data_IF_854501075932
#
_entry.id   IF_854501075932
#
_cell.length_a   1.000
_cell.length_b   1.000
_cell.length_c   1.000
_cell.angle_alpha   90.00
_cell.angle_beta   90.00
_cell.angle_gamma   90.00
#
_symmetry.space_group_name_H-M   'P 1'
#
loop_
_entity.id
_entity.type
_entity.pdbx_description
1 polymer ?
#
# COMPACT_ATOMS: atom_id res chain seq x y z
N UNK A 1 1.85 -14.04 8.35
CA UNK A 1 1.55 -15.41 7.59
C UNK A 1 0.57 -16.22 8.54
N UNK A 2 -0.76 -16.52 8.93
CA UNK A 2 -1.41 -17.41 9.67
C UNK A 2 -1.71 -18.35 9.06
N UNK A 3 -1.03 -19.65 9.37
CA UNK A 3 -1.65 -20.73 8.65
C UNK A 3 -3.26 -21.11 9.52
N UNK A 4 -4.20 -21.79 8.60
CA UNK A 4 -5.28 -22.26 8.96
C UNK A 4 -5.49 -23.85 9.07
N UNK A 5 -6.12 -24.37 9.45
CA UNK A 5 -6.04 -25.10 9.72
C UNK A 5 -6.33 -26.44 8.44
N UNK A 6 -5.10 -27.18 7.79
CA UNK A 6 -4.57 -27.99 6.94
C UNK A 6 -3.68 -27.21 6.25
N UNK A 7 -3.76 -27.41 5.13
CA UNK A 7 -2.20 -26.65 4.04
C UNK A 7 -3.17 -25.14 3.48
N UNK A 8 -4.07 -24.94 4.15
CA UNK A 8 -4.59 -23.52 3.67
C UNK A 8 -3.33 -22.52 4.78
N UNK A 9 -2.80 -21.24 3.98
CA UNK A 9 -2.66 -19.98 4.51
C UNK A 9 -2.93 -18.63 4.24
N UNK A 10 -3.15 -17.99 5.19
CA UNK A 10 -3.31 -16.60 4.61
C UNK A 10 -2.44 -15.34 4.90
N UNK A 11 -2.26 -14.74 4.17
CA UNK A 11 -1.49 -13.28 4.04
C UNK A 11 -2.18 -12.42 4.68
N UNK A 12 -2.13 -11.19 5.54
CA UNK A 12 -2.57 -10.21 5.68
C UNK A 12 -1.69 -9.14 5.49
N UNK A 13 -1.58 -8.39 4.35
CA UNK A 13 -1.24 -6.89 4.51
C UNK A 13 -2.10 -5.79 5.21
N UNK A 14 -1.24 -5.12 5.65
CA UNK A 14 -2.07 -3.51 6.52
C UNK A 14 -1.03 -2.67 6.22
N UNK A 15 -1.89 -1.80 6.14
CA UNK A 15 -1.42 -0.50 6.00
C UNK A 15 -2.54 0.68 6.45
N UNK A 16 -2.27 2.07 6.63
CA UNK A 16 -3.10 2.64 8.31
C UNK A 16 -4.24 2.60 7.83
N UNK A 17 -5.27 2.10 6.73
CA UNK A 17 -6.71 2.15 6.69
C UNK A 17 -7.01 1.01 5.55
N UNK A 18 -6.29 0.11 5.29
CA UNK A 18 -6.85 -1.24 4.27
C UNK A 18 -5.96 -2.00 5.05
N UNK A 19 -6.66 -3.26 4.86
CA UNK A 19 -6.14 -4.59 5.28
C UNK A 19 -6.57 -5.28 4.25
N UNK A 20 -5.59 -5.92 3.35
CA UNK A 20 -5.20 -6.63 1.79
C UNK A 20 -5.07 -8.42 2.53
N UNK A 21 -6.48 -9.37 2.20
CA UNK A 21 -6.33 -10.61 3.05
C UNK A 21 -5.82 -11.55 0.94
N UNK A 22 -5.26 -12.07 1.43
CA UNK A 22 -5.15 -13.41 0.68
C UNK A 22 -4.79 -14.97 0.85
N UNK A 23 -5.27 -15.76 -0.10
CA UNK A 23 -5.12 -16.91 0.70
C UNK A 23 -4.47 -17.64 -0.20
N UNK A 24 -3.75 -18.53 0.00
CA UNK A 24 -2.78 -19.50 -0.50
C UNK A 24 -2.78 -20.66 0.16
N UNK A 25 -2.14 -21.99 -0.73
CA UNK A 25 -2.01 -23.25 -0.59
C UNK A 25 -0.64 -23.57 -0.21
N UNK A 26 -0.16 -24.27 0.45
CA UNK A 26 1.15 -24.98 0.38
C UNK A 26 1.25 -26.25 -0.60
N UNK A 27 2.08 -26.14 -1.28
CA UNK A 27 2.11 -27.85 -2.11
C UNK A 27 3.91 -27.42 -2.44
N UNK A 28 4.09 -28.90 -1.77
CA UNK A 28 5.25 -29.49 -2.15
C UNK A 28 6.34 -28.58 -1.05
N UNK A 29 5.77 -27.82 -0.53
CA UNK A 29 6.44 -26.66 0.45
C UNK A 29 7.09 -25.62 0.16
N UNK A 30 5.94 -25.46 -1.23
CA UNK A 30 6.00 -24.02 -2.17
C UNK A 30 4.83 -23.15 -1.95
N UNK A 31 4.57 -21.90 -1.37
CA UNK A 31 3.76 -21.40 -1.37
C UNK A 31 3.25 -20.87 -2.51
N UNK A 32 2.00 -20.94 -3.10
CA UNK A 32 0.95 -21.54 -4.21
C UNK A 32 -0.28 -20.35 -3.79
N UNK A 33 -0.22 -19.04 -4.31
CA UNK A 33 -1.36 -18.23 -3.94
C UNK A 33 -1.97 -18.23 -5.03
N UNK A 34 -3.54 -18.37 -4.94
CA UNK A 34 -4.50 -18.84 -6.26
C UNK A 34 -4.64 -17.38 -6.89
N UNK A 35 -4.64 -17.70 -8.36
CA UNK A 35 -4.64 -16.33 -9.36
C UNK A 35 -6.09 -16.15 -9.03
N UNK A 36 -6.97 -16.57 -8.51
CA UNK A 36 -8.72 -15.99 -8.55
C UNK A 36 -8.86 -14.64 -7.06
N UNK A 37 -7.71 -14.52 -6.09
CA UNK A 37 -7.86 -13.45 -5.64
C UNK A 37 -9.04 -13.30 -4.72
N UNK A 38 -9.91 -12.16 -4.67
CA UNK A 38 -10.57 -12.14 -3.47
C UNK A 38 -12.05 -12.61 -4.11
N UNK A 39 -12.31 -13.71 -5.17
CA UNK A 39 -13.40 -14.56 -4.98
C UNK A 39 -13.12 -15.69 -4.91
N UNK A 40 -12.25 -16.18 -3.82
CA UNK A 40 -11.87 -17.73 -3.08
C UNK A 40 -12.57 -17.63 -1.89
N UNK A 41 -13.15 -16.30 -1.07
CA UNK A 41 -13.58 -15.92 -0.30
C UNK A 41 -14.95 -16.30 0.11
N UNK A 42 -15.76 -16.36 -1.59
CA UNK A 42 -16.74 -16.62 -1.57
C UNK A 42 -17.18 -17.56 -2.08
N UNK A 43 -17.56 -18.26 -0.30
CA UNK A 43 -17.97 -20.01 -0.50
C UNK A 43 -19.36 -19.72 -0.98
N UNK A 44 -19.38 -20.17 -2.06
CA UNK A 44 -21.03 -20.31 -2.69
C UNK A 44 -20.90 -22.05 -2.75
N UNK A 45 -21.49 -22.26 -1.34
CA UNK A 45 -21.79 -23.57 -0.91
C UNK A 45 -23.34 -23.59 -2.39
N UNK A 46 -22.03 -24.56 -3.69
CA UNK A 46 -23.48 -25.12 -4.42
C UNK A 46 -24.13 -26.30 -4.02
N UNK A 47 -25.33 -26.11 -3.15
CA UNK A 47 -26.16 -26.69 -3.27
C UNK A 47 -27.69 -26.15 -3.09
N UNK A 48 -28.68 -26.09 -4.15
CA UNK A 48 -29.95 -25.35 -4.18
C UNK A 48 -29.85 -24.29 -5.41
N UNK A 49 -30.31 -24.65 -6.44
CA UNK A 49 -30.51 -23.71 -7.47
C UNK A 49 -31.86 -23.23 -6.62
N UNK A 50 -31.84 -21.82 -6.68
CA UNK A 50 -33.15 -20.84 -6.10
C UNK A 50 -33.40 -20.26 -7.60
N UNK A 51 -34.23 -20.94 -8.27
CA UNK A 51 -34.93 -20.39 -8.86
C UNK A 51 -36.54 -20.03 -8.42
N UNK A 52 -36.07 -18.37 -7.95
CA UNK A 52 -37.14 -17.68 -7.91
C UNK A 52 -37.69 -16.70 -9.30
N UNK A 53 -38.89 -16.85 -9.41
CA UNK A 53 -39.92 -16.33 -10.51
C UNK A 53 -39.55 -15.21 -11.08
N UNK A 54 -38.58 -14.89 -11.80
CA UNK A 54 -38.30 -13.47 -12.24
C UNK A 54 -39.49 -12.75 -12.80
N UNK A 55 -40.49 -12.81 -11.93
CA UNK A 55 -41.61 -12.19 -12.15
C UNK A 55 -42.06 -10.75 -11.60
N UNK A 56 -41.43 -10.04 -11.01
CA UNK A 56 -40.96 -8.28 -10.45
C UNK A 56 -40.38 -7.10 -11.44
N UNK A 57 -40.34 -7.37 -12.45
CA UNK A 57 -40.41 -6.66 -13.52
C UNK A 57 -41.79 -6.02 -14.00
N UNK A 58 -41.94 -4.61 -12.89
CA UNK A 58 -42.77 -3.51 -13.23
C UNK A 58 -41.67 -2.78 -13.91
N UNK A 59 -42.23 -2.29 -15.22
CA UNK A 59 -41.55 -1.55 -15.97
C UNK A 59 -40.92 -0.32 -15.02
N UNK A 60 -39.53 -0.26 -14.77
CA UNK A 60 -38.97 1.20 -13.87
C UNK A 60 -39.68 2.84 -14.37
N UNK A 61 -40.27 2.77 -13.33
CA UNK A 61 -41.05 3.94 -13.25
C UNK A 61 -40.38 5.25 -13.89
N UNK A 62 -40.61 5.99 -14.57
CA UNK A 62 -39.62 7.48 -14.71
C UNK A 62 -39.05 8.44 -13.61
N UNK A 63 -39.93 8.46 -12.92
CA UNK A 63 -39.74 9.22 -11.30
C UNK A 63 -38.96 8.39 -10.48
N UNK A 64 -38.98 7.31 -10.37
CA UNK A 64 -38.00 6.10 -9.76
C UNK A 64 -36.11 6.17 -10.20
N UNK A 65 -36.20 6.11 -11.76
CA UNK A 65 -35.07 6.51 -12.35
C UNK A 65 -34.67 7.40 -11.81
N UNK A 66 -35.37 8.94 -12.30
CA UNK A 66 -34.85 10.18 -11.73
C UNK A 66 -34.67 10.51 -10.67
N UNK A 67 -35.00 9.74 -9.47
CA UNK A 67 -34.44 9.81 -8.06
C UNK A 67 -33.27 9.27 -7.24
N UNK A 68 -33.41 7.83 -9.03
CA UNK A 68 -31.64 7.10 -8.50
C UNK A 68 -30.83 7.75 -9.19
N UNK A 69 -30.95 8.29 -10.35
CA UNK A 69 -30.08 9.70 -10.60
C UNK A 69 -29.67 10.57 -10.14
N UNK A 70 -30.43 11.10 -9.69
CA UNK A 70 -30.52 12.13 -8.28
C UNK A 70 -29.21 11.96 -7.33
N UNK A 71 -30.60 10.66 -6.96
CA UNK A 71 -29.16 10.58 -5.32
C UNK A 71 -27.99 9.72 -5.93
N UNK A 72 -27.82 9.17 -7.08
CA UNK A 72 -26.44 8.49 -7.43
C UNK A 72 -25.37 10.40 -7.69
N UNK A 73 -25.74 10.89 -8.37
CA UNK A 73 -25.35 12.16 -8.62
C UNK A 73 -24.96 12.58 -7.21
N UNK A 74 -25.85 13.01 -6.52
CA UNK A 74 -25.47 13.65 -5.23
C UNK A 74 -24.23 12.27 -4.05
N UNK A 75 -24.76 11.64 -4.30
CA UNK A 75 -23.63 10.06 -3.71
C UNK A 75 -21.99 10.55 -4.68
N UNK A 76 -21.87 10.68 -5.65
CA UNK A 76 -20.89 10.83 -6.56
C UNK A 76 -20.14 12.10 -5.96
N UNK A 77 -21.13 13.14 -5.85
CA UNK A 77 -20.38 14.50 -6.43
C UNK A 77 -19.83 14.60 -4.47
N UNK A 78 -20.47 14.27 -3.54
CA UNK A 78 -20.01 14.01 -2.35
C UNK A 78 -19.09 13.37 -2.27
N UNK A 79 -18.51 12.54 -2.38
CA UNK A 79 -17.10 11.30 -2.75
C UNK A 79 -16.13 12.11 -3.55
N UNK A 80 -16.69 12.96 -4.51
CA UNK A 80 -15.54 13.29 -5.18
C UNK A 80 -14.44 14.44 -3.99
N UNK A 81 -15.15 15.32 -3.80
CA UNK A 81 -14.34 15.75 -2.63
C UNK A 81 -13.45 14.79 -1.20
N UNK A 82 -14.06 13.91 -1.15
CA UNK A 82 -12.83 13.06 -0.23
C UNK A 82 -11.99 12.38 -1.16
N UNK A 83 -11.91 12.15 -2.50
CA UNK A 83 -10.92 11.62 -3.57
C UNK A 83 -9.94 12.71 -3.18
N UNK A 84 -9.96 13.99 -3.80
CA UNK A 84 -9.02 15.00 -3.96
C UNK A 84 -8.31 14.75 -2.64
N UNK A 85 -8.73 14.95 -1.33
CA UNK A 85 -7.96 14.82 -0.24
C UNK A 85 -6.81 13.47 -0.23
N UNK A 86 -7.57 12.15 -0.44
CA UNK A 86 -6.94 11.10 -0.32
C UNK A 86 -5.67 11.36 -1.61
N UNK A 87 -5.61 11.69 -2.92
CA UNK A 87 -4.69 11.93 -3.77
C UNK A 87 -3.41 12.91 -3.28
N UNK A 88 -3.90 13.89 -2.55
CA UNK A 88 -2.56 14.84 -2.05
C UNK A 88 -1.83 14.25 -0.93
N UNK A 89 -2.60 13.44 -0.03
CA UNK A 89 -1.71 12.24 1.08
C UNK A 89 -1.06 11.62 0.83
N UNK A 90 -1.07 10.99 -0.56
CA UNK A 90 -0.89 10.07 -1.51
C UNK A 90 0.79 10.52 -2.39
N UNK A 91 0.25 11.42 -2.64
CA UNK A 91 1.48 12.32 -3.45
C UNK A 91 2.44 12.96 -2.19
N UNK A 92 2.24 13.21 -0.92
CA UNK A 92 2.85 13.90 0.21
C UNK A 92 3.74 12.20 0.83
N UNK A 93 3.18 11.38 0.86
CA UNK A 93 3.72 10.17 1.47
C UNK A 93 4.86 9.29 0.27
N UNK A 94 4.23 9.70 -0.95
CA UNK A 94 5.47 9.26 -2.36
C UNK A 94 6.73 10.00 -1.87
N UNK A 95 6.38 11.02 -1.63
CA UNK A 95 7.45 12.43 -2.33
C UNK A 95 8.18 11.77 -0.65
N UNK A 96 7.74 11.37 0.46
CA UNK A 96 8.71 10.77 1.72
C UNK A 96 9.16 9.48 1.44
N UNK A 97 8.55 8.68 0.70
CA UNK A 97 9.42 7.68 0.53
C UNK A 97 10.44 7.50 -0.62
N UNK A 98 10.46 8.31 -1.45
CA UNK A 98 11.33 8.75 -2.28
C UNK A 98 13.03 9.40 -1.64
N UNK A 99 13.21 10.23 -0.69
CA UNK A 99 13.75 10.63 0.02
C UNK A 99 14.61 9.57 1.23
N UNK A 100 13.37 9.21 1.55
CA UNK A 100 13.91 7.58 2.63
C UNK A 100 14.86 6.87 1.76
N UNK A 101 14.98 6.47 0.45
CA UNK A 101 15.13 5.61 -0.36
C UNK A 101 16.72 5.82 -0.40
N UNK A 102 16.57 7.61 -1.22
CA UNK A 102 18.24 8.25 -1.71
C UNK A 102 18.62 8.30 -0.12
N UNK A 103 18.08 9.08 0.57
CA UNK A 103 18.93 8.65 2.14
C UNK A 103 19.47 7.39 2.41
N UNK A 104 18.69 6.52 2.25
CA UNK A 104 19.17 5.23 2.58
C UNK A 104 20.36 4.83 1.65
N UNK A 105 20.47 4.64 0.82
CA UNK A 105 21.67 5.13 -0.29
C UNK A 105 23.11 5.85 -0.26
N UNK A 106 22.84 6.71 0.46
CA UNK A 106 23.90 8.04 1.12
C UNK A 106 24.38 7.60 2.55
N UNK A 107 23.62 6.60 3.09
CA UNK A 107 24.37 6.46 4.44
C UNK A 107 25.14 5.03 4.26
N UNK A 108 25.67 4.65 2.56
CA UNK A 108 26.48 3.55 2.62
C UNK A 108 28.28 4.25 2.62
N UNK A 109 28.86 3.29 3.46
CA UNK A 109 30.08 3.56 3.83
C UNK A 109 31.03 4.16 2.60
N UNK A 110 30.77 3.93 1.49
CA UNK A 110 31.35 4.76 0.74
C UNK A 110 30.30 5.54 -0.43
N UNK A 111 30.83 6.94 -0.51
CA UNK A 111 29.53 7.53 -0.62
C UNK A 111 29.05 7.71 -1.89
N UNK A 112 27.96 7.81 -2.56
CA UNK A 112 27.54 7.58 -4.13
C UNK A 112 27.45 9.22 -4.41
N UNK A 113 27.53 9.78 -5.56
CA UNK A 113 27.84 10.68 -5.93
C UNK A 113 25.62 10.91 -6.13
N UNK A 114 24.94 12.04 -5.54
CA UNK A 114 23.75 12.67 -5.61
C UNK A 114 23.46 13.07 -6.89
N UNK A 115 22.37 12.69 -7.72
CA UNK A 115 21.88 13.29 -9.34
C UNK A 115 21.66 14.55 -8.39
N UNK A 116 22.15 15.48 -9.49
CA UNK A 116 22.43 17.10 -9.73
C UNK A 116 21.31 18.12 -9.57
N UNK A 117 20.29 17.33 -9.03
CA UNK A 117 19.52 18.72 -8.21
C UNK A 117 19.03 17.98 -6.33
N UNK A 118 19.55 17.28 -5.75
CA UNK A 118 19.96 16.54 -4.89
C UNK A 118 20.90 17.08 -3.83
N UNK A 119 20.57 17.67 -2.76
CA UNK A 119 21.57 18.17 -1.54
C UNK A 119 22.28 16.75 -0.65
N UNK A 120 22.97 16.35 -0.53
CA UNK A 120 23.13 15.39 0.31
C UNK A 120 24.44 16.16 1.42
N UNK A 121 24.35 16.38 2.59
CA UNK A 121 24.95 16.86 3.98
C UNK A 121 25.60 15.58 4.75
N UNK A 122 26.45 15.26 4.44
CA UNK A 122 27.01 14.23 5.51
C UNK A 122 28.23 14.56 6.39
N UNK A 123 27.39 14.10 7.00
CA UNK A 123 28.48 14.34 8.63
C UNK A 123 28.64 12.78 8.89
N UNK A 124 30.39 12.61 9.50
CA UNK A 124 30.85 11.49 10.11
C UNK A 124 30.97 11.89 11.16
N UNK A 125 30.30 10.67 12.07
CA UNK A 125 31.10 11.07 13.63
C UNK A 125 31.70 9.54 14.02
N UNK A 126 33.14 9.17 14.39
CA UNK A 126 33.66 7.63 14.59
C UNK A 126 33.80 8.09 16.61
N UNK A 127 32.76 6.77 16.85
CA UNK A 127 32.40 6.69 18.27
C UNK A 127 32.99 5.37 18.20
N UNK A 128 34.13 4.99 19.35
CA UNK A 128 34.40 3.91 19.99
C UNK A 128 34.63 2.52 18.48
N UNK A 129 35.62 2.75 17.72
CA UNK A 129 35.57 1.41 16.85
C UNK A 129 34.71 1.15 15.74
N UNK A 130 32.91 2.22 15.79
CA UNK A 130 32.28 2.19 14.71
C UNK A 130 31.71 3.51 14.26
N UNK A 131 31.69 3.68 13.14
CA UNK A 131 31.70 4.75 12.23
C UNK A 131 30.42 5.10 12.12
N UNK A 132 29.32 6.34 12.75
CA UNK A 132 28.13 6.79 12.48
C UNK A 132 28.29 7.66 11.39
N UNK A 133 27.49 7.20 10.46
CA UNK A 133 27.11 7.94 9.07
C UNK A 133 25.88 8.74 9.44
N UNK A 134 25.89 9.55 9.61
CA UNK A 134 24.42 10.88 9.82
C UNK A 134 24.23 11.57 7.88
N UNK A 135 23.69 11.61 7.46
CA UNK A 135 22.98 11.96 6.27
C UNK A 135 21.66 12.94 6.60
N UNK A 136 22.01 14.81 5.61
CA UNK A 136 20.54 15.24 5.51
C UNK A 136 20.39 15.44 4.17
N UNK A 137 19.64 14.64 3.34
CA UNK A 137 19.29 14.74 2.31
C UNK A 137 18.32 15.95 1.58
N UNK A 138 18.21 16.67 1.22
CA UNK A 138 17.72 17.92 0.42
C UNK A 138 16.90 17.96 -0.60
N UNK A 139 15.56 17.25 -0.70
CA UNK A 139 14.86 16.95 -2.47
C UNK A 139 14.89 18.35 -2.98
N UNK A 140 15.05 18.26 -4.29
CA UNK A 140 14.77 19.46 -5.44
C UNK A 140 13.21 20.22 -4.84
N UNK A 141 12.49 19.83 -4.50
CA UNK A 141 10.91 20.22 -3.65
C UNK A 141 11.58 21.01 -2.40
N UNK A 142 12.81 21.31 -2.50
CA UNK A 142 13.14 21.70 -0.75
C UNK A 142 12.76 20.98 0.57
N UNK A 143 12.45 20.00 0.68
CA UNK A 143 11.91 19.37 1.76
C UNK A 143 13.29 18.42 2.23
N UNK A 144 13.88 18.60 3.52
CA UNK A 144 15.05 18.01 4.13
C UNK A 144 14.36 16.57 5.00
N UNK A 145 15.04 15.70 4.94
CA UNK A 145 15.14 14.31 5.45
C UNK A 145 16.67 13.99 6.56
N UNK A 146 16.70 13.71 7.45
CA UNK A 146 17.80 13.38 7.85
C UNK A 146 17.45 11.64 8.30
N UNK A 147 19.03 11.30 8.17
CA UNK A 147 19.43 9.60 8.20
C UNK A 147 19.99 9.24 9.35
N UNK A 148 20.32 8.41 9.90
CA UNK A 148 21.84 7.71 10.20
C UNK A 148 21.93 6.49 10.41
N UNK A 149 23.13 6.11 9.49
CA UNK A 149 23.71 4.59 9.62
C UNK A 149 24.70 4.72 11.11
N UNK A 150 24.88 3.56 11.69
CA UNK A 150 26.07 3.11 12.52
C UNK A 150 26.56 1.57 11.45
N UNK A 151 28.08 1.66 11.55
CA UNK A 151 28.79 0.72 11.09
C UNK A 151 30.00 0.75 11.77
N UNK A 152 29.94 -0.94 12.23
CA UNK A 152 30.20 -1.44 13.20
C UNK A 152 31.46 -2.51 12.69
N UNK A 153 32.41 -2.58 12.81
CA UNK A 153 33.61 -3.54 12.35
C UNK A 153 33.03 -5.33 13.12
N UNK A 154 32.45 -6.20 12.19
CA UNK A 154 31.99 -7.31 13.12
C UNK A 154 33.24 -7.60 14.02
N UNK A 155 33.10 -8.13 15.15
CA UNK A 155 34.12 -8.76 15.84
C UNK A 155 34.02 -10.39 16.33
#
# INVERSE_FOLDING_TARGET
MRRLSGDEVVMAAQDDSMTLWRLGNVIQGSIVFSPHGWSDFLSVKRGGVMSHPLNLQRGFSLPEVLVAMVLMVMIVTALSGYQRVLMHSFALRHQYLQIWRQAWQQTALYPFSPADDWKANRMQTTQSGCVSISVTMVSPSGRQGQMTRLHCPNR
#
